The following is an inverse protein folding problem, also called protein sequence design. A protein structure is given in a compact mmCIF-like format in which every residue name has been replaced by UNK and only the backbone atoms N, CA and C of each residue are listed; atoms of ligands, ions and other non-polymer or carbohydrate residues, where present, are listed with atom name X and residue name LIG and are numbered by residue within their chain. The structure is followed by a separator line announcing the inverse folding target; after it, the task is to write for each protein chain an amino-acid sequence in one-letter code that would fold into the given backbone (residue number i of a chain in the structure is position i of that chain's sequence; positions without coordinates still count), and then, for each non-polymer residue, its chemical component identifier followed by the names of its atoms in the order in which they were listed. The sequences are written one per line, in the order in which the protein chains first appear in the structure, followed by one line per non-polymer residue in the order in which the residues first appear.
data_IF_999406422545
#
_entry.id   IF_999406422545
#
_cell.length_a   1.000
_cell.length_b   1.000
_cell.length_c   1.000
_cell.angle_alpha   90.00
_cell.angle_beta   90.00
_cell.angle_gamma   90.00
#
_symmetry.space_group_name_H-M   'P 1'
#
loop_
_entity.id
_entity.type
_entity.pdbx_description
1 polymer ?
#
# COMPACT_ATOMS: atom_id res chain seq x y z
N UNK A 1 6.78 12.66 -3.68
CA UNK A 1 7.63 11.40 -4.19
C UNK A 1 7.15 10.08 -5.51
N UNK A 2 6.29 9.87 -5.36
CA UNK A 2 5.57 9.25 -6.32
C UNK A 2 6.33 9.42 -7.85
N UNK A 3 6.18 11.09 -8.10
CA UNK A 3 6.60 11.72 -9.17
C UNK A 3 8.34 11.09 -9.41
N UNK A 4 8.88 11.25 -8.23
CA UNK A 4 10.07 11.21 -9.03
C UNK A 4 10.79 9.61 -9.09
N UNK A 5 10.24 8.93 -7.79
CA UNK A 5 10.70 7.21 -7.78
C UNK A 5 10.12 6.70 -8.87
N UNK A 6 8.46 6.84 -9.37
CA UNK A 6 8.12 5.71 -10.17
C UNK A 6 7.48 6.97 -11.75
N UNK A 7 7.37 8.24 -11.49
CA UNK A 7 7.11 9.34 -12.73
C UNK A 7 5.68 9.39 -12.61
N UNK A 8 5.07 8.69 -11.64
CA UNK A 8 3.42 9.11 -11.03
C UNK A 8 3.17 10.79 -11.11
N UNK A 9 2.22 10.72 -11.75
CA UNK A 9 1.25 12.06 -11.51
C UNK A 9 -0.12 12.13 -10.70
N UNK A 10 -0.93 13.06 -10.90
CA UNK A 10 -2.12 12.92 -9.67
C UNK A 10 -3.19 12.53 -10.68
N UNK A 11 -2.70 12.17 -12.44
CA UNK A 11 -3.14 11.69 -13.32
C UNK A 11 -3.08 9.94 -13.15
N UNK A 12 -2.19 9.63 -12.95
CA UNK A 12 -1.89 8.07 -12.49
C UNK A 12 -2.41 7.33 -11.50
N UNK A 13 -3.49 8.50 -11.00
CA UNK A 13 -3.87 7.68 -9.79
C UNK A 13 -4.40 6.01 -9.60
N UNK A 14 -5.21 6.05 -10.29
CA UNK A 14 -6.38 4.62 -11.45
C UNK A 14 -5.12 3.71 -11.26
N UNK A 15 -4.20 4.19 -12.14
CA UNK A 15 -3.29 3.16 -12.32
C UNK A 15 -2.16 2.89 -11.07
N UNK A 16 -2.07 3.45 -10.00
CA UNK A 16 -1.80 3.25 -9.04
C UNK A 16 -2.19 2.42 -8.16
N UNK A 17 -4.11 2.81 -7.70
CA UNK A 17 -4.42 1.61 -7.29
C UNK A 17 -4.59 0.13 -7.80
N UNK A 18 -4.84 -0.07 -9.25
CA UNK A 18 -4.32 -1.22 -9.79
C UNK A 18 -3.15 -1.80 -9.53
N UNK A 19 -1.93 -1.16 -9.72
CA UNK A 19 -0.83 -1.57 -9.29
C UNK A 19 -0.75 -1.88 -7.61
N UNK A 20 -1.35 -1.16 -6.56
CA UNK A 20 -1.38 -1.69 -5.55
C UNK A 20 -2.28 -3.39 -4.93
N UNK A 21 -3.46 -3.22 -6.04
CA UNK A 21 -4.83 -4.67 -5.92
C UNK A 21 -3.67 -5.53 -6.23
N UNK A 22 -3.21 -5.30 -7.59
CA UNK A 22 -2.26 -6.48 -8.30
C UNK A 22 -1.34 -7.47 -6.47
N UNK A 23 -0.59 -6.32 -6.65
CA UNK A 23 0.48 -6.37 -5.51
C UNK A 23 0.06 -7.31 -4.21
N UNK A 24 -0.77 -6.43 -3.57
CA UNK A 24 -2.25 -7.35 -2.37
C UNK A 24 -2.10 -8.35 -2.58
N UNK A 25 -2.53 -8.99 -3.97
CA UNK A 25 -3.03 -10.46 -3.85
C UNK A 25 -1.87 -11.28 -3.40
N UNK A 26 -0.97 -10.89 -3.97
CA UNK A 26 0.41 -11.66 -4.12
C UNK A 26 1.44 -11.64 -3.28
N UNK A 27 1.34 -10.20 -2.19
CA UNK A 27 2.31 -10.16 -1.18
C UNK A 27 2.15 -10.75 -0.25
N UNK A 28 2.95 -11.03 0.86
CA UNK A 28 2.76 -11.04 2.13
C UNK A 28 1.87 -9.72 2.79
N UNK A 29 0.89 -9.62 3.59
CA UNK A 29 0.73 -8.91 4.75
C UNK A 29 1.36 -9.08 5.95
N UNK A 30 1.60 -7.90 6.59
CA UNK A 30 2.24 -8.07 7.98
C UNK A 30 0.91 -7.60 9.01
N UNK A 31 1.23 -8.03 10.06
CA UNK A 31 0.28 -7.65 11.15
C UNK A 31 0.66 -6.63 11.72
N UNK A 32 0.21 -5.76 11.67
CA UNK A 32 0.83 -4.44 13.13
C UNK A 32 -0.14 -4.66 14.46
N UNK A 33 -1.19 -5.12 14.70
CA UNK A 33 -2.23 -5.38 15.75
C UNK A 33 -3.56 -4.30 15.21
N UNK A 34 -4.39 -4.19 16.58
CA UNK A 34 -5.79 -3.75 16.29
C UNK A 34 -5.07 -1.95 16.37
N UNK A 35 -6.15 -1.84 15.61
CA UNK A 35 -6.03 -0.18 15.52
C UNK A 35 -6.90 0.85 16.77
N UNK A 36 -6.24 2.01 17.10
CA UNK A 36 -6.16 2.82 18.65
C UNK A 36 -7.47 2.50 19.28
N UNK A 37 -9.16 1.87 18.15
CA UNK A 37 -10.46 1.98 18.65
C UNK A 37 -10.58 0.49 19.19
N UNK A 38 -9.39 -0.45 18.55
CA UNK A 38 -10.12 -1.98 18.63
C UNK A 38 -11.40 -2.89 18.27
N UNK A 39 -11.35 -2.13 17.08
CA UNK A 39 -12.71 -1.85 16.46
C UNK A 39 -12.13 -3.00 14.78
N UNK A 40 -10.57 -3.24 14.82
CA UNK A 40 -10.43 -3.30 13.46
C UNK A 40 -8.76 -3.47 13.40
N UNK A 41 -8.31 -4.44 12.92
CA UNK A 41 -6.93 -4.93 12.88
C UNK A 41 -5.99 -3.97 11.12
N UNK A 42 -5.14 -3.52 11.77
CA UNK A 42 -3.69 -3.02 11.01
C UNK A 42 -2.90 -3.68 10.27
N UNK A 43 -2.79 -3.82 8.82
CA UNK A 43 -1.99 -4.44 8.23
C UNK A 43 -1.13 -3.80 7.24
N UNK A 44 0.04 -4.22 7.00
CA UNK A 44 1.49 -3.23 6.32
C UNK A 44 1.65 -4.35 5.03
N UNK A 45 1.10 -4.08 3.69
CA UNK A 45 2.26 -4.70 2.60
C UNK A 45 3.31 -3.85 1.82
N UNK A 46 4.18 -4.61 2.32
CA UNK A 46 5.66 -3.81 0.98
C UNK A 46 5.77 -4.79 -0.04
N UNK A 47 5.86 -3.88 -0.76
CA UNK A 47 6.37 -4.20 -2.47
C UNK A 47 6.95 -3.41 -3.62
N UNK A 48 8.10 -4.34 -4.28
CA UNK A 48 9.15 -3.30 -5.16
C UNK A 48 8.48 -3.54 -6.31
N UNK A 49 8.80 -2.33 -7.19
CA UNK A 49 8.19 -1.61 -8.56
C UNK A 49 9.48 -1.42 -9.19
N UNK A 50 9.10 -1.28 -10.43
CA UNK A 50 10.58 -1.03 -11.25
C UNK A 50 10.10 1.10 -10.86
N UNK A 51 10.93 1.74 -10.81
CA UNK A 51 10.72 2.74 -10.49
C UNK A 51 11.70 3.40 -11.97
N UNK A 52 11.80 5.07 -11.91
CA UNK A 52 12.59 5.56 -12.88
C UNK A 52 14.00 5.12 -13.43
N UNK A 53 14.78 5.19 -11.94
CA UNK A 53 16.56 4.65 -12.28
C UNK A 53 16.81 3.09 -11.59
N UNK A 54 16.04 2.83 -10.46
CA UNK A 54 15.97 1.95 -9.80
C UNK A 54 14.76 1.49 -9.28
N UNK A 55 14.61 0.00 -8.67
CA UNK A 55 13.95 -0.94 -8.15
C UNK A 55 13.38 0.49 -7.00
N UNK A 56 12.01 0.41 -6.42
CA UNK A 56 11.34 1.18 -5.17
C UNK A 56 10.52 0.26 -4.73
N UNK A 57 10.86 0.38 -3.35
CA UNK A 57 9.77 -0.16 -2.53
C UNK A 57 8.29 0.48 -2.34
N UNK A 58 7.02 0.21 -2.13
CA UNK A 58 5.77 0.76 -2.16
C UNK A 58 5.39 0.18 -0.92
N UNK A 59 5.34 1.23 0.20
CA UNK A 59 4.39 0.38 1.70
C UNK A 59 2.82 0.78 1.24
N UNK A 60 2.26 0.03 1.11
CA UNK A 60 1.02 0.21 1.86
C UNK A 60 0.29 -0.17 3.01
N UNK A 61 -0.72 0.37 4.12
CA UNK A 61 -1.09 0.32 5.70
C UNK A 61 -2.42 0.10 5.10
N UNK A 62 -3.36 -0.49 5.64
CA UNK A 62 -4.48 -1.64 5.42
C UNK A 62 -5.13 -1.79 6.73
N UNK A 63 -6.82 -1.12 7.10
CA UNK A 63 -7.13 -1.66 8.09
C UNK A 63 -8.71 -2.13 7.88
N UNK A 64 -8.86 -3.38 8.40
CA UNK A 64 -9.76 -4.64 8.16
C UNK A 64 -10.78 -4.03 9.43
N UNK A 65 -11.73 -3.93 9.62
CA UNK A 65 -12.74 -3.84 10.52
C UNK A 65 -13.18 -5.51 10.97
N UNK A 66 -13.73 -5.56 12.15
CA UNK A 66 -14.32 -6.75 12.78
C UNK A 66 -15.52 -6.94 12.06
N UNK A 67 -15.52 -8.49 11.40
CA UNK A 67 -17.25 -8.37 10.49
C UNK A 67 -16.85 -7.80 9.65
N UNK A 68 -16.01 -7.09 9.05
CA UNK A 68 -16.17 -6.12 7.49
C UNK A 68 -15.39 -7.68 6.21
N UNK A 69 -16.13 -7.41 5.21
CA UNK A 69 -15.42 -8.18 4.20
C UNK A 69 -14.64 -7.51 3.35
N UNK A 70 -14.57 -5.80 3.71
CA UNK A 70 -13.83 -4.78 3.00
C UNK A 70 -12.77 -4.35 3.76
N UNK A 71 -11.73 -4.24 2.92
CA UNK A 71 -10.11 -3.57 3.39
C UNK A 71 -10.15 -2.25 3.04
N UNK A 72 -9.73 -1.34 3.92
CA UNK A 72 -9.66 0.06 3.78
C UNK A 72 -8.04 0.49 3.22
N UNK A 73 -7.91 1.14 2.84
CA UNK A 73 -6.15 1.30 2.60
C UNK A 73 -6.28 3.00 2.98
N UNK A 74 -5.22 2.66 4.37
CA UNK A 74 -4.98 4.24 5.13
C UNK A 74 -3.67 4.83 5.12
N UNK A 75 -2.72 4.07 4.11
CA UNK A 75 -1.56 5.13 3.73
C UNK A 75 -0.73 4.43 2.82
N UNK A 76 -0.22 5.04 2.07
CA UNK A 76 0.88 4.68 0.85
C UNK A 76 1.54 5.81 0.33
N UNK A 77 2.49 5.12 0.73
CA UNK A 77 4.00 5.68 0.43
C UNK A 77 5.24 4.93 -0.42
N UNK A 78 5.99 5.60 -0.83
CA UNK A 78 7.22 5.15 -1.35
C UNK A 78 8.11 4.94 -0.27
N UNK A 79 8.97 4.17 -0.02
CA UNK A 79 9.90 4.10 0.98
C UNK A 79 11.49 4.62 0.34
N UNK A 80 11.99 5.29 0.87
CA UNK A 80 13.30 6.14 0.71
C UNK A 80 13.84 5.09 1.28
N UNK A 81 15.41 4.86 0.31
CA UNK A 81 16.20 3.37 0.98
C UNK A 81 17.69 4.27 0.42
#
# INVERSE_FOLDING_TARGET
MFKAALGFSADDAEALADLIRQAIAIHDAILLGDNEVGTGTRYRVDFDVPGQERIVTIRTGWNVDQGSETVRLTTCFVLEG
#
